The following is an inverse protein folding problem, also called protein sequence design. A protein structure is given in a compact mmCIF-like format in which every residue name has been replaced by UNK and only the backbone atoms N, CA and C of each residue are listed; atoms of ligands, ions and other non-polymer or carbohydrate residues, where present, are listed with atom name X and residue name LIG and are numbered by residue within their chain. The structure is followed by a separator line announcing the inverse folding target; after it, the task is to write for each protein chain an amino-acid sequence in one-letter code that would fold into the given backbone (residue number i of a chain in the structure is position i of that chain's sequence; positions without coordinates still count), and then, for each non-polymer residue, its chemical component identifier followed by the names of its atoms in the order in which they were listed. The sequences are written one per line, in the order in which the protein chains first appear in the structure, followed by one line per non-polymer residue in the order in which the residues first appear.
data_IF_148576868221
#
_entry.id   IF_148576868221
#
_cell.length_a   1.000
_cell.length_b   1.000
_cell.length_c   1.000
_cell.angle_alpha   90.00
_cell.angle_beta   90.00
_cell.angle_gamma   90.00
#
_symmetry.space_group_name_H-M   'P 1'
#
loop_
_entity.id
_entity.type
_entity.pdbx_description
1 polymer ?
#
# COMPACT_ATOMS: atom_id res chain seq x y z
N UNK A 1 5.68 14.06 22.44
CA UNK A 1 6.80 13.63 21.15
C UNK A 1 6.56 12.05 21.63
N UNK A 2 5.70 11.55 20.32
CA UNK A 2 5.41 10.28 20.01
C UNK A 2 6.87 9.44 19.78
N UNK A 3 7.10 8.39 20.53
CA UNK A 3 8.07 7.59 20.44
C UNK A 3 7.70 6.70 19.18
N UNK A 4 8.28 6.22 18.27
CA UNK A 4 8.31 5.34 17.25
C UNK A 4 7.69 4.18 17.53
N UNK A 5 6.78 3.25 17.04
CA UNK A 5 6.23 2.12 17.23
C UNK A 5 6.33 1.14 15.95
N UNK A 6 6.54 0.23 16.22
CA UNK A 6 6.74 -0.72 15.11
C UNK A 6 4.82 -0.66 14.70
N UNK A 7 4.49 -1.05 13.30
CA UNK A 7 3.04 -1.22 12.98
C UNK A 7 2.43 -2.20 12.76
N UNK A 8 3.77 -3.43 13.03
CA UNK A 8 3.23 -5.16 13.03
C UNK A 8 3.21 -5.25 14.95
N UNK A 9 4.48 -5.01 14.95
CA UNK A 9 4.24 -5.73 16.29
C UNK A 9 3.77 -4.88 17.71
N UNK A 10 3.62 -3.54 17.50
CA UNK A 10 2.93 -2.35 18.17
C UNK A 10 4.26 -2.24 19.28
N UNK A 11 5.33 -3.15 19.11
CA UNK A 11 6.45 -2.44 20.14
C UNK A 11 7.04 -0.91 20.32
N UNK A 12 7.24 -0.12 21.24
CA UNK A 12 6.90 0.99 21.19
C UNK A 12 8.67 1.20 22.02
N UNK A 13 9.29 2.22 21.06
CA UNK A 13 10.99 2.45 21.05
C UNK A 13 11.38 3.90 21.67
N UNK A 14 10.87 3.85 23.28
CA UNK A 14 10.88 5.00 23.66
C UNK A 14 12.18 5.69 23.91
N UNK A 15 14.07 5.18 23.75
CA UNK A 15 14.44 5.49 23.34
C UNK A 15 15.48 5.24 22.00
N UNK A 16 14.72 5.17 21.05
CA UNK A 16 15.14 5.25 19.84
C UNK A 16 16.49 6.70 19.24
N UNK A 17 17.14 6.15 18.84
CA UNK A 17 18.36 6.78 18.14
C UNK A 17 19.18 6.50 16.76
N UNK A 18 19.19 6.72 15.81
CA UNK A 18 19.63 6.68 14.50
C UNK A 18 21.02 6.28 15.30
N UNK A 19 21.11 4.85 14.47
CA UNK A 19 22.46 3.52 14.59
C UNK A 19 23.89 4.38 13.95
N UNK A 20 23.30 5.22 13.26
CA UNK A 20 24.28 6.36 12.23
C UNK A 20 25.13 7.58 12.56
N UNK A 21 24.21 8.07 12.89
CA UNK A 21 24.09 9.46 13.48
C UNK A 21 23.47 9.86 14.84
N UNK A 22 23.45 9.16 15.90
CA UNK A 22 23.01 9.26 16.70
C UNK A 22 21.45 10.38 17.47
N UNK A 23 20.87 10.81 15.94
CA UNK A 23 19.95 11.32 16.19
C UNK A 23 18.33 10.84 16.96
N UNK A 24 17.96 11.95 17.67
CA UNK A 24 16.56 11.18 17.82
C UNK A 24 15.46 11.85 17.37
N UNK A 25 15.59 12.47 16.52
CA UNK A 25 14.64 13.46 15.61
C UNK A 25 14.46 12.48 14.52
N UNK A 26 12.92 11.89 14.27
CA UNK A 26 12.23 11.33 13.05
C UNK A 26 11.81 12.16 12.44
N UNK A 27 12.27 11.95 11.29
CA UNK A 27 11.74 12.76 9.76
C UNK A 27 10.81 12.03 9.41
N UNK A 28 9.43 12.10 9.15
CA UNK A 28 8.64 11.83 7.73
C UNK A 28 8.69 11.92 6.70
N UNK A 29 9.17 11.13 5.78
CA UNK A 29 9.40 11.57 4.33
C UNK A 29 8.38 11.59 3.51
N UNK A 30 6.89 11.79 4.19
CA UNK A 30 6.26 11.53 3.49
C UNK A 30 5.68 13.00 4.07
N UNK A 31 4.59 13.85 2.93
CA UNK A 31 3.53 15.02 3.84
C UNK A 31 2.49 13.97 3.79
N UNK A 32 2.35 14.09 5.36
CA UNK A 32 0.90 13.31 5.96
C UNK A 32 -0.17 14.12 4.77
N UNK A 33 -1.53 13.78 4.33
CA UNK A 33 -3.06 14.22 4.24
C UNK A 33 -2.95 15.47 4.73
N UNK A 34 -3.07 15.71 6.19
CA UNK A 34 -3.60 17.05 6.46
C UNK A 34 -2.41 18.42 6.38
N UNK A 35 -1.15 18.43 6.31
CA UNK A 35 -0.41 18.98 5.28
C UNK A 35 -0.51 19.23 4.26
N UNK A 36 -0.67 18.18 3.27
CA UNK A 36 -1.65 18.70 1.99
C UNK A 36 -2.63 19.33 2.22
N UNK A 37 -3.56 19.04 3.06
CA UNK A 37 -4.81 19.95 3.19
C UNK A 37 -4.24 21.35 3.51
N UNK A 38 -3.80 21.75 4.41
CA UNK A 38 -2.59 22.85 4.64
C UNK A 38 -2.59 23.73 3.63
N UNK A 39 -1.64 23.14 2.46
CA UNK A 39 -1.15 23.66 1.35
C UNK A 39 -2.30 24.06 0.73
N UNK A 40 -3.02 23.05 0.37
CA UNK A 40 -4.17 23.71 -1.00
C UNK A 40 -5.43 23.97 -0.06
N UNK A 41 -5.44 24.27 1.31
CA UNK A 41 -6.32 25.41 1.85
C UNK A 41 -5.38 26.99 1.27
N UNK A 42 -4.38 27.18 2.05
CA UNK A 42 -3.62 28.32 1.13
C UNK A 42 -4.05 28.56 -0.10
N UNK A 43 -3.78 27.40 -1.30
CA UNK A 43 -3.42 28.12 -2.54
C UNK A 43 -5.12 28.28 -3.44
N UNK A 44 -6.12 27.30 -2.09
CA UNK A 44 -7.43 27.80 -3.06
C UNK A 44 -8.32 28.24 -1.55
N UNK A 45 -7.76 29.50 -0.99
CA UNK A 45 -9.00 30.00 0.23
C UNK A 45 -10.40 30.06 -0.17
N UNK A 46 -10.63 30.14 -1.11
CA UNK A 46 -12.42 29.78 -1.50
C UNK A 46 -12.96 28.35 -1.41
N UNK A 47 -12.20 27.56 -1.46
CA UNK A 47 -12.54 25.87 -1.82
C UNK A 47 -12.37 25.48 -0.69
N UNK A 48 -13.84 24.58 -0.37
CA UNK A 48 -13.68 23.98 0.90
C UNK A 48 -13.01 22.54 0.60
N UNK A 49 -12.55 22.01 1.81
CA UNK A 49 -11.29 21.02 1.43
C UNK A 49 -12.14 19.63 2.36
N UNK A 50 -12.58 18.27 2.25
CA UNK A 50 -12.56 17.23 2.59
C UNK A 50 -11.54 16.80 2.96
N UNK A 51 -11.23 16.01 3.94
CA UNK A 51 -10.40 14.99 4.27
C UNK A 51 -10.90 13.31 4.36
N UNK A 52 -10.50 12.71 3.81
CA UNK A 52 -11.18 11.41 3.95
C UNK A 52 -9.76 10.34 3.99
N UNK A 53 -9.93 9.52 5.10
CA UNK A 53 -9.29 8.31 5.37
C UNK A 53 -9.54 7.01 6.13
N UNK A 54 -8.81 6.40 6.48
CA UNK A 54 -9.71 4.81 6.79
C UNK A 54 -10.50 5.41 8.20
N UNK A 55 -10.08 6.14 9.21
CA UNK A 55 -10.64 6.35 10.22
C UNK A 55 -11.31 7.47 10.16
N UNK A 56 -11.68 7.94 8.47
CA UNK A 56 -12.42 9.17 8.70
C UNK A 56 -13.97 8.91 7.47
N UNK A 57 -14.26 8.54 7.18
CA UNK A 57 -15.04 8.01 6.08
C UNK A 57 -16.09 9.16 6.02
N UNK A 58 -15.92 9.87 4.49
CA UNK A 58 -17.08 10.80 3.87
C UNK A 58 -18.00 10.03 2.91
N UNK A 59 -19.29 10.69 3.43
CA UNK A 59 -20.04 10.28 2.46
C UNK A 59 -20.11 11.11 1.24
N UNK A 60 -20.63 10.68 -0.32
CA UNK A 60 -20.21 11.75 -1.13
C UNK A 60 -20.70 13.57 -0.88
N UNK A 61 -20.04 14.18 -1.63
CA UNK A 61 -20.11 15.78 -1.43
C UNK A 61 -20.65 16.12 -2.06
N UNK A 62 -22.13 16.99 -2.16
CA UNK A 62 -22.73 17.64 -3.51
C UNK A 62 -22.05 19.21 -2.73
N UNK A 63 -22.45 19.66 -3.94
CA UNK A 63 -21.96 21.43 -4.12
C UNK A 63 -21.34 21.68 -5.03
N UNK A 64 -21.04 22.92 -5.22
CA UNK A 64 -20.00 23.59 -6.25
C UNK A 64 -18.34 23.82 -5.27
N UNK A 65 -17.87 23.75 -5.90
CA UNK A 65 -16.36 23.72 -6.02
C UNK A 65 -15.77 23.45 -3.97
N UNK A 66 -15.72 21.67 -4.43
CA UNK A 66 -15.02 21.49 -3.14
C UNK A 66 -14.01 20.55 -3.85
N UNK A 67 -12.86 19.98 -3.11
CA UNK A 67 -11.69 19.23 -2.96
C UNK A 67 -11.76 18.14 -2.04
N UNK A 68 -11.89 17.09 -2.32
CA UNK A 68 -11.41 15.70 -1.68
C UNK A 68 -10.10 14.98 -1.43
N UNK A 69 -9.44 15.24 -0.23
CA UNK A 69 -8.27 14.37 -0.22
C UNK A 69 -8.32 13.47 0.43
N UNK A 70 -8.25 12.57 0.41
CA UNK A 70 -8.21 11.45 0.29
C UNK A 70 -6.65 10.48 0.24
N UNK A 71 -7.07 9.60 1.62
CA UNK A 71 -5.97 8.61 1.26
C UNK A 71 -6.50 7.43 0.37
N UNK A 72 -5.26 6.62 -0.04
CA UNK A 72 -5.53 5.56 -1.11
C UNK A 72 -6.99 4.54 -0.69
N UNK A 73 -8.29 4.31 -1.67
CA UNK A 73 -9.60 4.17 -1.32
C UNK A 73 -10.36 4.26 -0.35
N UNK A 74 -10.39 5.55 -0.04
CA UNK A 74 -11.29 6.19 1.01
C UNK A 74 -12.10 7.39 0.92
N UNK A 75 -11.05 7.91 -0.75
CA UNK A 75 -12.31 9.00 -1.47
C UNK A 75 -13.92 8.36 -1.54
N UNK A 76 -14.92 9.21 -1.27
CA UNK A 76 -16.33 8.90 -1.65
C UNK A 76 -16.53 8.31 -3.44
N UNK A 77 -17.42 7.46 -3.33
CA UNK A 77 -17.51 6.75 -4.73
C UNK A 77 -18.78 8.17 -5.37
N UNK A 78 -18.24 9.20 -5.85
CA UNK A 78 -18.79 10.02 -6.59
C UNK A 78 -18.07 10.61 -8.19
N UNK A 79 -19.39 11.27 -8.73
CA UNK A 79 -18.27 11.88 -9.54
C UNK A 79 -17.81 12.88 -9.76
N UNK A 80 -16.15 13.18 -10.27
CA UNK A 80 -15.30 13.83 -10.03
C UNK A 80 -15.10 14.93 -11.16
N UNK A 81 -14.86 16.43 -11.02
CA UNK A 81 -14.68 17.41 -12.31
C UNK A 81 -13.34 16.61 -13.27
N UNK A 82 -12.57 16.23 -12.17
CA UNK A 82 -11.04 16.08 -11.99
C UNK A 82 -10.63 14.96 -11.15
N UNK A 83 -9.83 14.25 -11.06
CA UNK A 83 -9.03 13.59 -10.09
C UNK A 83 -7.93 13.91 -10.21
N UNK A 84 -6.70 13.27 -9.46
CA UNK A 84 -5.23 14.26 -9.06
C UNK A 84 -4.62 13.07 -8.40
N UNK A 85 -4.07 11.89 -8.77
CA UNK A 85 -2.95 10.85 -7.91
C UNK A 85 -1.76 11.71 -7.42
N UNK A 86 -1.55 12.56 -6.06
CA UNK A 86 -0.20 13.15 -5.90
C UNK A 86 0.90 12.40 -5.24
N UNK A 87 0.62 11.46 -4.93
CA UNK A 87 1.85 10.40 -4.86
C UNK A 87 1.89 8.81 -5.87
N UNK A 88 3.07 8.71 -6.23
CA UNK A 88 3.44 7.53 -6.74
C UNK A 88 2.80 6.56 -5.70
N UNK A 89 1.98 5.14 -6.64
CA UNK A 89 1.25 4.03 -6.10
C UNK A 89 2.23 3.44 -4.75
N UNK A 90 2.72 4.01 -4.20
CA UNK A 90 3.46 3.61 -3.56
C UNK A 90 2.69 2.51 -2.39
N UNK A 91 1.94 1.43 -2.77
CA UNK A 91 1.43 0.50 -1.68
C UNK A 91 2.16 0.06 -1.33
N UNK A 92 1.94 -0.57 0.00
CA UNK A 92 2.78 -1.83 0.61
C UNK A 92 3.19 -3.19 -0.13
N UNK A 93 4.58 -3.06 -0.33
CA UNK A 93 5.17 -4.41 -1.42
C UNK A 93 4.76 -5.45 -0.73
N UNK A 94 2.91 -5.88 -1.10
CA UNK A 94 3.22 -7.21 -0.91
C UNK A 94 2.31 -7.78 -2.63
N UNK A 95 1.97 -9.13 -2.05
CA UNK A 95 1.55 -9.81 -4.16
C UNK A 95 0.70 -9.37 -4.68
N UNK A 96 -0.39 -8.83 -3.94
CA UNK A 96 -1.73 -7.64 -4.88
C UNK A 96 -1.31 -6.17 -4.69
N UNK A 97 -0.19 -5.86 -4.71
CA UNK A 97 0.35 -4.21 -4.29
C UNK A 97 -0.41 -3.58 -5.72
N UNK A 98 0.48 -4.28 -7.06
CA UNK A 98 -0.14 -3.84 -8.11
C UNK A 98 -1.45 -3.72 -8.52
N UNK A 99 -2.25 -4.92 -8.26
CA UNK A 99 -3.38 -5.36 -8.62
C UNK A 99 -4.11 -4.31 -8.03
N UNK A 100 -3.66 -3.86 -6.52
CA UNK A 100 -4.62 -2.74 -6.23
C UNK A 100 -4.41 -1.67 -6.28
N UNK A 101 -3.15 -1.27 -6.85
CA UNK A 101 -3.01 0.18 -7.02
C UNK A 101 -3.47 0.39 -8.79
N UNK A 102 -3.74 -0.70 -9.55
CA UNK A 102 -4.69 -0.42 -10.99
C UNK A 102 -5.74 -0.41 -10.85
N UNK A 103 -6.34 -0.82 -9.60
CA UNK A 103 -8.07 -1.23 -9.64
C UNK A 103 -8.38 0.23 -8.73
N UNK A 104 -7.67 0.86 -8.06
CA UNK A 104 -7.65 2.53 -8.00
C UNK A 104 -7.67 3.49 -8.78
N UNK A 105 -6.53 3.05 -9.56
CA UNK A 105 -6.41 4.12 -11.13
C UNK A 105 -7.52 4.40 -11.90
N UNK A 106 -7.41 2.72 -12.01
CA UNK A 106 -8.85 2.27 -12.98
C UNK A 106 -10.68 3.36 -12.64
N UNK A 107 -10.86 3.19 -11.37
CA UNK A 107 -11.55 2.89 -10.74
C UNK A 107 -11.87 4.93 -10.62
N UNK A 108 -11.07 5.25 -9.89
CA UNK A 108 -11.18 6.74 -9.77
C UNK A 108 -11.18 7.66 -10.83
N UNK A 109 -9.86 7.26 -12.16
CA UNK A 109 -10.41 8.05 -13.13
C UNK A 109 -11.49 7.57 -13.86
N UNK A 110 -12.37 6.48 -14.16
CA UNK A 110 -13.38 6.51 -14.34
C UNK A 110 -14.48 7.19 -13.46
N UNK A 111 -14.36 7.40 -12.34
CA UNK A 111 -15.58 8.76 -11.63
C UNK A 111 -15.10 10.24 -12.48
N UNK A 112 -13.70 10.63 -13.05
CA UNK A 112 -13.51 11.52 -13.71
C UNK A 112 -14.11 11.99 -14.42
N UNK A 113 -14.57 13.49 -14.52
CA UNK A 113 -15.11 14.28 -15.66
C UNK A 113 -13.95 14.03 -16.97
N UNK A 114 -13.17 13.15 -17.23
CA UNK A 114 -12.44 13.28 -18.58
C UNK A 114 -11.05 13.94 -17.73
N UNK A 115 -10.94 14.32 -16.87
CA UNK A 115 -9.65 14.77 -16.82
C UNK A 115 -8.76 14.15 -15.57
N UNK A 116 -7.42 12.89 -15.28
CA UNK A 116 -6.80 12.43 -14.29
C UNK A 116 -5.55 12.82 -14.56
N UNK A 117 -4.91 13.48 -13.74
CA UNK A 117 -3.39 13.80 -13.48
C UNK A 117 -3.24 13.04 -12.56
N UNK A 118 -1.64 12.48 -12.75
CA UNK A 118 -0.71 11.61 -12.06
C UNK A 118 0.38 12.21 -11.88
N UNK A 119 1.23 12.43 -10.72
CA UNK A 119 2.23 12.28 -10.57
C UNK A 119 2.72 11.20 -10.02
N UNK A 120 3.52 10.62 -10.70
CA UNK A 120 4.18 9.18 -10.80
C UNK A 120 5.72 9.23 -11.29
N UNK A 121 6.39 8.34 -11.58
CA UNK A 121 7.54 8.02 -12.55
C UNK A 121 7.13 7.57 -13.82
N UNK A 122 7.44 8.10 -15.28
CA UNK A 122 6.53 7.61 -16.34
C UNK A 122 7.04 6.05 -16.67
N UNK A 123 8.50 5.54 -16.13
CA UNK A 123 8.05 4.11 -16.31
C UNK A 123 7.37 3.12 -15.27
N UNK A 124 6.36 3.57 -14.22
CA UNK A 124 5.35 2.93 -13.69
C UNK A 124 4.67 2.18 -14.26
N UNK A 125 4.39 0.55 -14.28
CA UNK A 125 3.56 0.38 -15.55
C UNK A 125 2.05 0.10 -15.17
N UNK A 126 2.04 0.59 -13.72
CA UNK A 126 0.47 0.71 -13.96
C UNK A 126 -0.43 1.92 -14.61
N UNK A 127 0.70 2.94 -14.39
CA UNK A 127 0.62 4.35 -15.29
C UNK A 127 0.10 4.35 -16.48
N UNK A 128 1.41 3.23 -17.47
CA UNK A 128 0.94 3.29 -18.49
C UNK A 128 0.25 2.24 -18.77
N UNK A 129 -0.46 1.40 -17.57
CA UNK A 129 -1.55 0.35 -18.45
C UNK A 129 -2.53 1.58 -17.81
N UNK A 130 -2.89 2.97 -17.65
CA UNK A 130 -3.93 3.85 -17.13
C UNK A 130 -4.18 4.67 -18.45
N UNK A 131 -2.66 5.17 -19.34
CA UNK A 131 -2.60 5.53 -20.13
C UNK A 131 -3.50 5.26 -21.63
N UNK A 132 -3.19 3.70 -21.65
CA UNK A 132 -3.54 3.25 -22.59
C UNK A 132 -4.67 2.35 -22.52
N UNK A 133 -4.98 2.67 -21.42
CA UNK A 133 -6.41 2.11 -20.86
C UNK A 133 -6.98 0.81 -21.20
N UNK A 134 -5.27 -0.32 -20.51
CA UNK A 134 -5.13 -1.51 -20.77
C UNK A 134 -4.82 -2.48 -19.64
N UNK A 135 -5.69 -2.72 -18.91
CA UNK A 135 -4.72 -3.16 -17.70
C UNK A 135 -4.75 -4.53 -17.86
N UNK A 136 -4.96 -5.06 -19.02
CA UNK A 136 -4.59 -6.61 -19.02
C UNK A 136 -3.40 -6.91 -19.77
N UNK A 137 -2.55 -6.07 -19.93
CA UNK A 137 -1.00 -6.25 -20.16
C UNK A 137 -0.53 -6.32 -19.12
N UNK A 138 -0.68 -5.54 -18.32
CA UNK A 138 0.16 -5.45 -16.71
C UNK A 138 -0.30 -7.03 -16.01
N UNK A 139 -1.86 -6.98 -16.12
CA UNK A 139 -2.35 -8.23 -15.26
C UNK A 139 -1.24 -9.74 -15.97
N UNK A 140 -1.67 -9.63 -17.19
CA UNK A 140 -0.69 -10.89 -18.00
C UNK A 140 0.55 -10.98 -17.51
N UNK A 141 1.40 -9.87 -17.03
CA UNK A 141 2.78 -9.95 -17.48
C UNK A 141 2.71 -10.27 -15.85
N UNK A 142 2.08 -10.24 -14.34
CA UNK A 142 2.33 -10.30 -13.28
C UNK A 142 1.77 -11.36 -13.02
N UNK A 143 0.78 -11.91 -13.61
CA UNK A 143 0.79 -13.44 -13.53
C UNK A 143 1.37 -14.45 -13.87
N UNK A 144 2.41 -14.15 -15.81
CA UNK A 144 3.24 -15.06 -15.83
C UNK A 144 4.76 -14.93 -14.94
N UNK A 145 5.31 -14.06 -14.46
CA UNK A 145 5.81 -14.16 -12.88
C UNK A 145 5.51 -14.79 -12.02
N UNK A 146 4.05 -14.94 -11.68
CA UNK A 146 3.63 -15.19 -10.32
C UNK A 146 4.09 -16.58 -10.52
N UNK A 147 3.37 -17.12 -11.79
CA UNK A 147 3.86 -18.26 -11.93
C UNK A 147 4.68 -19.35 -12.22
N UNK A 148 6.04 -18.32 -13.03
CA UNK A 148 7.13 -18.58 -12.89
C UNK A 148 8.07 -18.68 -11.93
N UNK A 149 7.56 -18.04 -10.52
CA UNK A 149 8.00 -17.98 -9.64
C UNK A 149 7.70 -18.72 -8.49
N UNK A 150 6.29 -19.70 -8.61
CA UNK A 150 5.51 -20.16 -8.15
C UNK A 150 4.11 -19.83 -6.96
N UNK A 151 4.49 -18.19 -7.03
CA UNK A 151 3.98 -17.83 -6.37
C UNK A 151 2.03 -17.80 -6.56
N UNK A 152 1.15 -17.38 -5.38
CA UNK A 152 -0.62 -17.42 -5.27
C UNK A 152 -0.58 -17.06 -7.03
N UNK A 153 -1.64 -17.25 -7.62
CA UNK A 153 -2.13 -17.99 -7.09
C UNK A 153 -2.09 -19.38 -7.98
N UNK A 154 -0.85 -19.43 -8.18
CA UNK A 154 -0.25 -20.95 -8.26
C UNK A 154 0.52 -21.93 -7.80
N UNK A 155 0.71 -21.20 -6.75
CA UNK A 155 1.04 -21.72 -5.63
C UNK A 155 0.09 -21.61 -4.15
N UNK A 156 -0.11 -22.50 -3.37
CA UNK A 156 -1.07 -22.25 -2.01
C UNK A 156 0.32 -21.76 -1.23
N UNK A 157 0.12 -20.76 -0.69
CA UNK A 157 1.03 -19.77 0.30
C UNK A 157 0.34 -19.93 1.64
N UNK A 158 0.74 -19.87 2.49
CA UNK A 158 0.55 -20.13 4.27
C UNK A 158 1.30 -19.39 5.25
N UNK A 159 0.88 -18.21 5.58
CA UNK A 159 1.97 -16.95 6.61
C UNK A 159 1.44 -17.76 8.00
N UNK A 160 2.33 -18.11 8.79
CA UNK A 160 2.67 -18.54 10.11
C UNK A 160 3.24 -17.16 10.52
N UNK A 161 2.93 -16.62 11.68
CA UNK A 161 3.16 -15.77 12.50
C UNK A 161 3.55 -16.29 13.81
N UNK A 162 4.57 -16.17 14.19
CA UNK A 162 4.54 -16.39 15.74
C UNK A 162 5.41 -15.34 16.60
N UNK A 163 5.85 -15.59 18.32
CA UNK A 163 6.83 -14.83 18.54
C UNK A 163 7.96 -15.20 18.26
N UNK A 164 8.69 -14.63 17.88
CA UNK A 164 10.40 -14.10 17.59
C UNK A 164 11.33 -15.16 18.14
N UNK A 165 11.30 -15.86 19.59
CA UNK A 165 11.75 -16.32 20.44
C UNK A 165 11.46 -18.16 20.39
N UNK A 166 10.07 -18.50 19.60
CA UNK A 166 9.45 -19.74 19.39
C UNK A 166 9.50 -19.96 17.80
N UNK A 167 9.99 -18.85 17.02
CA UNK A 167 10.33 -18.78 14.92
C UNK A 167 11.08 -20.12 15.12
N UNK A 168 12.23 -19.81 15.37
CA UNK A 168 13.62 -21.57 15.40
C UNK A 168 12.95 -22.66 15.79
N UNK A 169 11.78 -22.65 16.77
CA UNK A 169 11.29 -24.15 17.32
C UNK A 169 10.21 -24.30 16.52
N UNK A 170 9.64 -23.33 16.12
CA UNK A 170 8.36 -23.86 14.79
C UNK A 170 9.17 -24.55 13.89
N UNK A 171 10.45 -23.41 12.87
CA UNK A 171 10.64 -23.68 11.46
C UNK A 171 11.33 -25.11 11.57
N UNK A 172 12.10 -25.93 12.87
CA UNK A 172 12.71 -26.81 12.63
C UNK A 172 11.53 -28.03 13.40
N UNK A 173 10.45 -27.81 13.99
CA UNK A 173 9.43 -28.61 13.93
C UNK A 173 8.41 -28.93 12.91
N UNK A 174 8.31 -27.76 11.94
CA UNK A 174 8.31 -28.10 10.65
C UNK A 174 8.85 -29.12 9.59
N UNK A 175 10.54 -28.61 9.55
CA UNK A 175 11.39 -29.74 8.92
C UNK A 175 11.34 -30.83 9.08
N UNK A 176 11.19 -31.13 10.74
CA UNK A 176 10.86 -32.20 11.41
C UNK A 176 10.08 -33.41 10.38
N UNK A 177 8.62 -32.51 10.63
CA UNK A 177 7.26 -33.11 10.35
C UNK A 177 7.48 -33.47 8.68
N UNK A 178 8.12 -32.61 7.59
CA UNK A 178 8.25 -33.05 6.21
C UNK A 178 9.17 -34.52 6.19
N UNK A 179 10.51 -34.42 7.13
CA UNK A 179 11.20 -35.57 7.40
C UNK A 179 10.52 -36.92 7.71
N UNK A 180 9.38 -37.02 8.41
CA UNK A 180 8.92 -38.21 9.12
C UNK A 180 7.23 -38.57 8.13
N UNK A 181 7.51 -37.25 6.67
CA UNK A 181 5.93 -37.04 6.19
C UNK A 181 5.18 -37.30 6.87
N UNK A 182 4.79 -36.19 7.93
CA UNK A 182 3.44 -35.36 8.29
C UNK A 182 3.41 -34.72 7.45
N UNK A 183 4.11 -33.70 6.60
CA UNK A 183 3.77 -33.16 6.34
C UNK A 183 4.49 -33.01 4.34
N UNK A 184 3.86 -33.04 3.28
CA UNK A 184 4.15 -33.46 1.91
C UNK A 184 5.56 -33.18 1.83
N UNK A 185 6.74 -33.68 1.47
CA UNK A 185 7.90 -33.66 0.90
C UNK A 185 8.12 -31.93 -0.44
N UNK A 186 6.67 -31.80 -1.07
CA UNK A 186 6.37 -30.65 -2.00
C UNK A 186 6.40 -29.38 -1.23
N UNK A 187 6.14 -29.28 -0.22
CA UNK A 187 6.31 -28.58 0.66
C UNK A 187 7.36 -27.83 1.34
N UNK A 188 8.01 -26.61 0.85
CA UNK A 188 8.59 -25.30 0.85
C UNK A 188 8.74 -24.39 2.16
N UNK A 189 9.57 -24.53 2.88
CA UNK A 189 9.47 -23.82 4.32
C UNK A 189 10.54 -22.68 3.93
N UNK A 190 10.22 -21.31 4.36
CA UNK A 190 10.87 -20.46 4.55
C UNK A 190 11.15 -19.85 5.51
N UNK A 191 12.17 -19.66 6.37
CA UNK A 191 12.50 -18.16 7.76
C UNK A 191 12.23 -17.33 7.24
N UNK A 192 11.18 -16.50 7.19
CA UNK A 192 11.60 -14.90 6.80
C UNK A 192 11.96 -14.46 8.59
N UNK A 193 12.74 -14.46 8.21
CA UNK A 193 13.82 -13.86 9.54
C UNK A 193 13.65 -11.97 9.13
N UNK A 194 12.72 -11.11 9.87
CA UNK A 194 12.68 -9.85 9.69
C UNK A 194 14.26 -9.25 9.86
N UNK A 195 14.35 -8.60 8.47
CA UNK A 195 15.12 -8.22 7.89
C UNK A 195 15.31 -6.25 8.40
#
# INVERSE_FOLDING_TARGET
SDSPHCTICRTRFSDWRCQFCGEKKIYLLGKGIERVAEEFGKSFPNTAIYIATADKFLEPIGGKRNIVLATIGTAPIQRYSAVMFLDGLNLASDLRSSERALSYLFKYTSLSGGRALIVDRPENPAVNALYKWNPFALISRELDELKATGLPPFARHVLIKCPAEESARLYSGLLHAIREGRIDSKVKIFNLQDG
#
